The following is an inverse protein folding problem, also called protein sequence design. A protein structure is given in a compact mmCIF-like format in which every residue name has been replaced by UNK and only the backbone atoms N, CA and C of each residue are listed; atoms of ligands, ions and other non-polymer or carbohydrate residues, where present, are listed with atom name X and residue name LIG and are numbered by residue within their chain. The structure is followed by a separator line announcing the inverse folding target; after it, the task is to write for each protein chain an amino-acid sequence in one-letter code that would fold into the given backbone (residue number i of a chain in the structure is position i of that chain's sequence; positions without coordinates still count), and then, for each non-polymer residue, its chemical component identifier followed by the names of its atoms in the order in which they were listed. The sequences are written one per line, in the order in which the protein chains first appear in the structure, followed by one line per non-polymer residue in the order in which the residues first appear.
data_IF_568919374232
#
_entry.id   IF_568919374232
#
_cell.length_a   1.000
_cell.length_b   1.000
_cell.length_c   1.000
_cell.angle_alpha   90.00
_cell.angle_beta   90.00
_cell.angle_gamma   90.00
#
_symmetry.space_group_name_H-M   'P 1'
#
loop_
_entity.id
_entity.type
_entity.pdbx_description
1 polymer ?
#
# COMPACT_ATOMS: atom_id res chain seq x y z
N UNK A 1 -35.38 -3.27 -13.36
CA UNK A 1 -34.98 -3.82 -11.80
C UNK A 1 -33.83 -2.96 -11.69
N UNK A 2 -33.83 -1.58 -10.86
CA UNK A 2 -33.18 -0.53 -10.09
C UNK A 2 -31.88 -0.76 -9.21
N UNK A 3 -30.81 -0.42 -9.67
CA UNK A 3 -29.78 -0.55 -9.20
C UNK A 3 -29.68 0.66 -7.83
N UNK A 4 -29.13 1.03 -6.79
CA UNK A 4 -28.86 1.85 -5.75
C UNK A 4 -27.64 3.18 -6.92
N UNK A 5 -28.14 4.23 -6.52
CA UNK A 5 -26.64 5.19 -6.72
C UNK A 5 -25.98 4.51 -6.59
N UNK A 6 -24.95 4.11 -5.66
CA UNK A 6 -23.61 3.40 -5.15
C UNK A 6 -23.55 2.32 -6.39
N UNK A 7 -24.66 1.56 -6.93
CA UNK A 7 -24.05 0.60 -7.75
C UNK A 7 -23.81 1.07 -9.04
N UNK A 8 -24.78 2.18 -9.51
CA UNK A 8 -25.02 2.29 -10.52
C UNK A 8 -23.33 3.10 -10.76
N UNK A 9 -23.04 3.92 -9.75
CA UNK A 9 -21.39 4.56 -9.93
C UNK A 9 -20.67 3.25 -9.80
N UNK A 10 -20.60 2.16 -9.53
CA UNK A 10 -19.62 0.90 -9.25
C UNK A 10 -19.71 0.25 -10.95
N UNK A 11 -20.73 -0.05 -11.07
CA UNK A 11 -21.12 -0.01 -12.90
C UNK A 11 -20.65 0.88 -13.82
N UNK A 12 -20.36 2.32 -13.95
CA UNK A 12 -20.43 2.96 -14.80
C UNK A 12 -18.55 3.52 -14.69
N UNK A 13 -17.53 2.88 -13.35
CA UNK A 13 -16.67 3.11 -13.48
C UNK A 13 -15.66 1.34 -14.05
N UNK A 14 -16.59 0.39 -13.28
CA UNK A 14 -15.97 -0.91 -14.50
C UNK A 14 -16.32 -0.99 -15.92
N UNK A 15 -16.98 -0.30 -16.33
CA UNK A 15 -17.84 -0.22 -17.91
C UNK A 15 -16.82 1.03 -18.67
N UNK A 16 -15.89 2.13 -17.90
CA UNK A 16 -15.26 2.94 -18.25
C UNK A 16 -13.66 2.43 -18.37
N UNK A 17 -13.73 1.47 -17.24
CA UNK A 17 -11.93 0.55 -17.75
C UNK A 17 -12.18 -0.91 -18.41
N UNK A 18 -12.94 -0.81 -19.59
CA UNK A 18 -13.37 -2.27 -20.02
C UNK A 18 -12.09 -2.39 -20.46
N UNK A 19 -11.81 -3.52 -20.45
CA UNK A 19 -10.85 -4.71 -21.04
C UNK A 19 -11.92 -5.56 -22.06
N UNK A 20 -10.94 -5.68 -23.60
CA UNK A 20 -11.92 -6.99 -24.54
C UNK A 20 -11.90 -8.34 -24.01
N UNK A 21 -11.43 -8.65 -22.66
CA UNK A 21 -11.04 -9.84 -22.27
C UNK A 21 -12.15 -9.84 -21.19
N UNK A 22 -12.04 -8.89 -20.26
CA UNK A 22 -12.86 -9.35 -19.08
C UNK A 22 -13.84 -7.90 -19.05
N UNK A 23 -14.98 -8.39 -19.15
CA UNK A 23 -16.01 -7.73 -18.73
C UNK A 23 -16.81 -7.87 -17.48
N UNK A 24 -15.62 -6.93 -17.11
CA UNK A 24 -16.22 -6.36 -15.21
C UNK A 24 -17.69 -6.33 -15.12
N UNK A 25 -17.62 -5.34 -15.49
CA UNK A 25 -18.98 -4.53 -15.42
C UNK A 25 -20.51 -5.45 -15.64
N UNK A 26 -20.19 -6.31 -16.65
CA UNK A 26 -21.20 -7.52 -16.96
C UNK A 26 -21.34 -8.40 -15.54
N UNK A 27 -20.08 -8.40 -15.59
CA UNK A 27 -19.63 -9.97 -13.92
C UNK A 27 -20.81 -9.46 -12.70
N UNK A 28 -20.29 -7.86 -12.51
CA UNK A 28 -20.78 -7.22 -11.78
C UNK A 28 -22.40 -7.23 -11.35
N UNK A 29 -22.90 -6.56 -12.63
CA UNK A 29 -24.40 -6.26 -12.93
C UNK A 29 -25.21 -8.25 -12.53
N UNK A 30 -24.27 -8.76 -13.32
CA UNK A 30 -25.03 -10.04 -13.40
C UNK A 30 -25.03 -10.53 -11.93
N UNK A 31 -23.88 -10.49 -11.02
CA UNK A 31 -24.06 -10.92 -9.28
C UNK A 31 -24.84 -10.51 -8.84
N UNK A 32 -25.35 -8.97 -9.02
CA UNK A 32 -26.75 -8.14 -8.37
C UNK A 32 -27.98 -9.07 -8.81
N UNK A 33 -27.84 -9.51 -9.89
CA UNK A 33 -29.28 -9.94 -10.76
C UNK A 33 -29.06 -11.31 -10.70
N UNK A 34 -28.04 -11.91 -10.29
CA UNK A 34 -28.54 -13.30 -9.52
C UNK A 34 -28.88 -13.15 -7.72
N UNK A 35 -28.12 -12.38 -7.14
CA UNK A 35 -28.21 -11.91 -5.88
C UNK A 35 -29.73 -11.80 -5.23
N UNK A 36 -30.17 -10.91 -6.13
CA UNK A 36 -31.87 -10.26 -6.36
C UNK A 36 -33.05 -10.94 -6.97
N UNK A 37 -32.49 -12.08 -7.63
CA UNK A 37 -33.02 -13.51 -7.83
C UNK A 37 -33.71 -14.33 -6.80
N UNK A 38 -34.76 -13.74 -6.08
CA UNK A 38 -35.31 -14.69 -5.03
C UNK A 38 -36.27 -16.19 -5.37
N UNK A 39 -36.04 -16.47 -6.64
CA UNK A 39 -36.93 -17.28 -7.09
C UNK A 39 -35.72 -18.83 -7.57
N UNK A 40 -34.24 -18.13 -6.84
CA UNK A 40 -32.98 -18.65 -7.52
C UNK A 40 -32.38 -19.01 -5.98
N UNK A 41 -32.61 -20.60 -5.81
CA UNK A 41 -32.03 -21.47 -4.42
C UNK A 41 -30.32 -20.81 -3.74
N UNK A 42 -29.62 -20.98 -4.87
CA UNK A 42 -28.51 -20.53 -4.87
C UNK A 42 -27.76 -19.22 -5.13
N UNK A 43 -28.71 -18.07 -5.41
CA UNK A 43 -28.77 -16.64 -5.72
C UNK A 43 -27.01 -15.99 -5.20
N UNK A 44 -27.08 -16.76 -3.73
CA UNK A 44 -25.82 -15.83 -3.06
C UNK A 44 -24.47 -16.69 -3.58
N UNK A 45 -24.49 -17.82 -3.80
CA UNK A 45 -23.45 -18.40 -4.17
C UNK A 45 -22.87 -18.03 -5.84
N UNK A 46 -23.94 -17.98 -6.55
CA UNK A 46 -23.85 -17.66 -7.69
C UNK A 46 -23.43 -16.25 -7.95
N UNK A 47 -24.28 -15.69 -7.44
CA UNK A 47 -23.40 -14.00 -7.37
C UNK A 47 -22.44 -13.55 -6.90
N UNK A 48 -21.66 -14.40 -5.53
CA UNK A 48 -20.43 -14.79 -5.22
C UNK A 48 -19.69 -15.18 -5.91
N UNK A 49 -19.37 -16.31 -7.04
CA UNK A 49 -18.75 -16.90 -8.04
C UNK A 49 -18.53 -15.07 -8.86
N UNK A 50 -19.38 -14.89 -9.26
CA UNK A 50 -19.18 -13.42 -10.39
C UNK A 50 -18.25 -12.34 -9.70
N UNK A 51 -18.88 -12.14 -8.44
CA UNK A 51 -17.64 -11.05 -7.37
C UNK A 51 -16.00 -11.33 -7.20
N UNK A 52 -16.43 -12.86 -6.94
CA UNK A 52 -14.82 -13.64 -6.68
C UNK A 52 -13.71 -13.11 -7.92
N UNK A 53 -14.47 -13.26 -8.87
CA UNK A 53 -13.94 -13.31 -10.34
C UNK A 53 -13.81 -12.07 -10.86
N UNK A 54 -14.71 -11.20 -10.52
CA UNK A 54 -14.25 -9.78 -10.66
C UNK A 54 -13.03 -9.27 -10.23
N UNK A 55 -12.74 -9.80 -8.81
CA UNK A 55 -11.83 -8.90 -7.67
C UNK A 55 -10.28 -9.98 -8.20
N UNK A 56 -10.64 -10.83 -8.73
CA UNK A 56 -9.68 -11.58 -8.85
C UNK A 56 -8.67 -11.40 -10.54
N UNK A 57 -9.91 -10.55 -11.61
CA UNK A 57 -9.33 -9.97 -12.77
C UNK A 57 -9.14 -8.44 -12.92
N UNK A 58 -9.78 -7.77 -11.40
CA UNK A 58 -9.68 -6.66 -11.08
C UNK A 58 -8.04 -5.93 -11.98
N UNK A 59 -6.62 -6.67 -11.37
CA UNK A 59 -5.47 -6.40 -11.25
C UNK A 59 -5.09 -6.65 -12.40
N UNK A 60 -5.82 -7.43 -13.62
CA UNK A 60 -5.13 -7.77 -15.04
C UNK A 60 -5.89 -7.06 -15.94
N UNK A 61 -6.69 -6.43 -15.41
CA UNK A 61 -7.62 -5.23 -16.46
C UNK A 61 -6.49 -3.84 -16.66
N UNK A 62 -5.76 -3.55 -15.38
CA UNK A 62 -4.73 -2.28 -15.33
C UNK A 62 -3.15 -2.64 -15.02
N UNK A 63 -2.86 -3.95 -15.00
CA UNK A 63 -1.92 -4.26 -15.54
C UNK A 63 -1.71 -4.78 -16.41
N UNK A 64 -0.51 -3.83 -17.41
CA UNK A 64 -0.72 -4.31 -18.50
C UNK A 64 -0.02 -5.44 -19.34
N UNK A 65 -0.54 -6.65 -18.48
CA UNK A 65 -0.26 -8.42 -18.78
C UNK A 65 -1.34 -8.22 -19.72
N UNK A 66 -2.03 -7.46 -20.79
CA UNK A 66 -2.31 -8.09 -22.11
C UNK A 66 -1.67 -8.56 -23.08
N UNK A 67 0.24 -8.59 -22.93
CA UNK A 67 0.52 -9.16 -23.93
C UNK A 67 0.25 -10.94 -23.40
N UNK A 68 -0.42 -11.15 -24.27
CA UNK A 68 -0.72 -12.79 -24.87
C UNK A 68 0.85 -13.28 -24.80
N UNK A 69 1.69 -13.60 -23.92
CA UNK A 69 2.39 -14.49 -24.03
C UNK A 69 1.93 -16.02 -23.88
N UNK A 70 1.96 -16.75 -25.03
CA UNK A 70 1.85 -17.89 -25.03
C UNK A 70 2.04 -18.65 -23.93
N UNK A 71 1.25 -19.48 -23.76
CA UNK A 71 0.66 -20.16 -22.16
C UNK A 71 1.90 -20.67 -22.46
N UNK A 72 3.35 -21.19 -21.42
CA UNK A 72 4.57 -21.44 -21.27
C UNK A 72 4.05 -22.72 -20.62
N UNK A 73 4.44 -23.70 -20.98
CA UNK A 73 4.55 -25.57 -21.08
C UNK A 73 5.52 -25.74 -19.65
N UNK A 74 5.15 -24.83 -18.78
CA UNK A 74 5.65 -25.20 -17.29
C UNK A 74 5.90 -26.80 -16.77
N UNK A 75 5.30 -27.64 -17.18
CA UNK A 75 5.22 -29.03 -17.08
C UNK A 75 6.04 -29.51 -17.73
N UNK A 76 6.18 -29.34 -18.95
CA UNK A 76 7.49 -29.81 -20.05
C UNK A 76 8.91 -29.42 -19.80
N UNK A 77 8.90 -27.81 -19.14
CA UNK A 77 10.23 -27.31 -18.80
C UNK A 77 10.87 -28.18 -17.92
N UNK A 78 9.65 -27.69 -16.65
CA UNK A 78 10.03 -28.99 -15.62
C UNK A 78 10.47 -30.57 -15.61
N UNK A 79 9.64 -31.32 -16.44
CA UNK A 79 9.95 -32.53 -16.40
C UNK A 79 11.33 -32.92 -17.29
N UNK A 80 11.48 -32.41 -18.07
CA UNK A 80 12.81 -32.04 -18.81
C UNK A 80 14.17 -31.58 -18.07
N UNK A 81 13.99 -30.34 -17.46
CA UNK A 81 14.80 -29.96 -16.30
C UNK A 81 15.24 -31.34 -15.44
N UNK A 82 14.16 -31.80 -14.47
CA UNK A 82 14.23 -32.80 -13.81
C UNK A 82 15.14 -34.03 -14.65
N UNK A 83 14.70 -34.52 -15.75
CA UNK A 83 15.30 -35.56 -16.67
C UNK A 83 17.05 -35.23 -16.58
N UNK A 84 16.93 -33.83 -17.12
CA UNK A 84 18.70 -33.72 -17.23
C UNK A 84 19.15 -33.85 -15.65
N UNK A 85 18.84 -33.26 -14.63
CA UNK A 85 19.52 -32.98 -13.78
C UNK A 85 19.62 -34.56 -13.03
N UNK A 86 18.66 -35.34 -12.98
CA UNK A 86 19.09 -37.01 -12.83
C UNK A 86 20.17 -37.65 -13.65
N UNK A 87 20.10 -37.13 -14.79
CA UNK A 87 21.36 -37.53 -16.03
C UNK A 87 22.63 -36.55 -15.18
N UNK A 88 22.45 -35.77 -15.07
CA UNK A 88 23.94 -35.50 -14.43
C UNK A 88 24.59 -36.01 -13.00
N UNK A 89 23.49 -35.99 -12.18
CA UNK A 89 23.53 -36.61 -10.80
C UNK A 89 24.29 -37.73 -11.20
N UNK A 90 23.34 -39.20 -11.84
CA UNK A 90 24.20 -40.26 -12.85
C UNK A 90 25.72 -39.85 -12.81
N UNK A 91 25.71 -39.62 -13.76
CA UNK A 91 27.27 -38.88 -14.48
C UNK A 91 28.50 -38.50 -12.98
N UNK A 92 27.77 -37.60 -12.27
CA UNK A 92 28.99 -37.16 -11.28
C UNK A 92 28.58 -38.32 -9.89
N UNK A 93 28.09 -39.59 -10.09
CA UNK A 93 28.21 -40.07 -9.24
C UNK A 93 27.32 -39.89 -7.75
N UNK A 94 26.41 -39.04 -8.28
CA UNK A 94 25.89 -38.19 -6.48
C UNK A 94 25.87 -37.06 -5.94
N UNK A 95 27.37 -36.88 -6.35
CA UNK A 95 28.40 -35.63 -5.56
C UNK A 95 28.56 -34.65 -6.65
N UNK A 96 28.42 -33.38 -6.10
CA UNK A 96 28.73 -31.81 -6.97
C UNK A 96 29.88 -31.37 -6.62
N UNK A 97 29.61 -31.20 -5.26
CA UNK A 97 31.24 -31.19 -4.54
C UNK A 97 32.56 -31.17 -5.27
N UNK A 98 32.87 -29.85 -5.51
CA UNK A 98 34.57 -30.20 -6.74
C UNK A 98 34.47 -30.39 -7.77
N UNK A 99 33.64 -30.71 -8.64
CA UNK A 99 33.43 -31.06 -9.75
C UNK A 99 33.57 -29.97 -11.07
N UNK A 100 34.28 -29.82 -12.40
CA UNK A 100 34.16 -28.62 -13.37
C UNK A 100 32.85 -28.69 -13.57
N UNK A 101 32.18 -27.47 -13.88
CA UNK A 101 31.03 -26.76 -14.67
C UNK A 101 31.30 -27.58 -15.85
N UNK A 102 30.79 -28.60 -16.66
CA UNK A 102 31.27 -29.11 -17.79
C UNK A 102 29.94 -28.61 -18.79
N UNK A 103 29.84 -28.70 -20.11
CA UNK A 103 29.20 -27.86 -21.07
C UNK A 103 27.38 -29.04 -21.00
N UNK A 104 27.49 -29.92 -20.11
CA UNK A 104 26.31 -30.42 -20.12
C UNK A 104 25.73 -29.93 -18.80
N UNK A 105 26.54 -30.08 -17.61
CA UNK A 105 25.96 -28.83 -16.69
C UNK A 105 25.53 -27.69 -16.84
N UNK A 106 26.32 -27.00 -17.48
CA UNK A 106 26.15 -25.30 -17.99
C UNK A 106 24.21 -25.52 -18.59
N UNK A 107 24.06 -26.48 -19.46
CA UNK A 107 23.02 -26.32 -20.26
C UNK A 107 22.13 -26.57 -19.02
N UNK A 108 22.16 -27.55 -18.10
CA UNK A 108 20.84 -27.71 -16.90
C UNK A 108 20.69 -26.62 -15.99
N UNK A 109 21.77 -26.02 -15.68
CA UNK A 109 22.20 -24.60 -15.06
C UNK A 109 21.45 -23.45 -15.93
N UNK A 110 21.67 -23.27 -17.15
CA UNK A 110 20.78 -21.89 -17.75
C UNK A 110 19.59 -22.48 -18.56
N UNK A 111 19.15 -23.97 -18.06
CA UNK A 111 17.64 -24.18 -18.10
C UNK A 111 16.89 -24.23 -16.74
N UNK A 112 17.46 -24.28 -15.46
CA UNK A 112 16.84 -24.13 -14.55
C UNK A 112 16.70 -22.50 -14.13
N UNK A 113 18.02 -21.79 -14.58
CA UNK A 113 17.82 -19.87 -14.44
C UNK A 113 16.71 -19.63 -15.46
N UNK A 114 16.63 -20.34 -16.86
CA UNK A 114 15.69 -19.99 -17.79
C UNK A 114 14.17 -20.02 -17.42
N UNK A 115 14.31 -21.63 -16.66
CA UNK A 115 12.85 -21.80 -15.83
C UNK A 115 12.32 -20.89 -14.84
N UNK A 116 13.40 -20.19 -13.71
CA UNK A 116 13.54 -19.95 -12.97
C UNK A 116 12.91 -17.95 -13.02
N UNK A 117 13.44 -17.52 -14.26
CA UNK A 117 13.08 -16.02 -14.83
C UNK A 117 11.73 -16.15 -15.73
N UNK A 118 11.16 -17.60 -16.36
CA UNK A 118 9.78 -17.55 -17.15
C UNK A 118 8.88 -17.96 -15.73
N UNK A 119 9.00 -18.47 -15.38
CA UNK A 119 8.00 -18.94 -13.48
C UNK A 119 7.83 -17.75 -12.82
N UNK A 120 8.68 -16.77 -12.71
CA UNK A 120 8.58 -15.72 -11.64
C UNK A 120 7.12 -15.07 -12.03
N UNK A 121 6.00 -15.56 -11.86
CA UNK A 121 4.81 -14.54 -11.96
C UNK A 121 4.68 -14.03 -10.85
N UNK A 122 4.28 -13.13 -10.87
CA UNK A 122 4.01 -12.26 -9.59
C UNK A 122 2.67 -13.05 -8.66
N UNK A 123 3.05 -13.05 -7.50
CA UNK A 123 1.92 -13.77 -6.68
C UNK A 123 0.52 -12.86 -6.84
N UNK A 124 -0.24 -13.29 -6.08
CA UNK A 124 -1.88 -12.40 -6.09
C UNK A 124 -1.74 -11.00 -4.93
N UNK A 125 -0.42 -11.29 -4.03
CA UNK A 125 -0.32 -10.44 -3.22
C UNK A 125 0.05 -8.87 -4.45
N UNK A 126 1.51 -9.09 -4.93
CA UNK A 126 2.10 -8.54 -5.63
C UNK A 126 1.36 -8.01 -6.69
N UNK A 127 0.35 -8.46 -7.33
CA UNK A 127 -0.75 -8.19 -8.36
C UNK A 127 -1.59 -7.10 -7.66
N UNK A 128 -2.01 -7.53 -6.58
CA UNK A 128 -2.69 -6.37 -6.32
C UNK A 128 -2.19 -4.96 -5.31
N UNK A 129 -0.96 -5.23 -5.01
CA UNK A 129 0.20 -4.04 -4.81
C UNK A 129 0.32 -3.25 -5.80
N UNK A 130 0.93 -4.09 -7.24
CA UNK A 130 0.74 -3.33 -8.49
C UNK A 130 -0.35 -2.85 -8.64
N UNK A 131 -1.50 -2.92 -8.81
CA UNK A 131 -3.06 -2.62 -8.98
C UNK A 131 -2.84 -1.06 -8.29
N UNK A 132 -2.61 -1.20 -6.77
CA UNK A 132 -3.23 -0.11 -6.11
C UNK A 132 -1.50 0.89 -6.51
N UNK A 133 -0.35 0.42 -6.65
CA UNK A 133 0.66 1.60 -7.32
C UNK A 133 0.44 2.12 -8.99
N UNK A 134 -0.56 1.53 -9.65
CA UNK A 134 -1.19 2.03 -10.97
C UNK A 134 -1.97 3.07 -10.80
N UNK A 135 -3.13 2.50 -10.25
CA UNK A 135 -4.04 3.62 -9.92
C UNK A 135 -4.47 4.56 -9.09
N UNK A 136 -2.94 4.69 -8.06
CA UNK A 136 -2.72 5.88 -7.54
C UNK A 136 -1.26 5.76 -7.66
N UNK A 137 -0.75 6.76 -8.73
CA UNK A 137 0.57 7.05 -8.95
C UNK A 137 1.44 7.50 -7.50
N UNK A 138 0.87 8.05 -6.43
CA UNK A 138 0.75 8.77 -5.48
C UNK A 138 1.01 7.60 -4.33
N UNK A 139 0.36 6.48 -4.80
CA UNK A 139 -0.03 5.43 -3.20
C UNK A 139 1.11 5.11 -2.04
N UNK A 140 2.88 5.20 -2.69
CA UNK A 140 3.63 5.40 -1.73
C UNK A 140 3.94 6.48 -0.68
N UNK A 141 3.19 7.96 -0.95
CA UNK A 141 2.92 9.04 0.18
C UNK A 141 1.97 8.42 1.31
N UNK A 142 1.33 7.50 1.18
CA UNK A 142 0.42 6.87 2.03
C UNK A 142 1.13 5.70 3.00
N UNK A 143 0.49 6.07 4.42
CA UNK A 143 1.41 5.59 5.62
C UNK A 143 1.23 4.00 5.32
N UNK A 144 2.07 3.33 5.80
CA UNK A 144 2.59 1.57 5.35
C UNK A 144 1.06 0.90 5.94
N UNK A 145 0.45 1.40 7.42
CA UNK A 145 -0.06 0.92 8.03
C UNK A 145 -1.54 1.34 7.24
N UNK A 146 -1.86 2.10 6.30
CA UNK A 146 -2.89 2.42 5.13
C UNK A 146 -2.84 1.77 3.83
N UNK A 147 -1.71 1.61 3.70
CA UNK A 147 -1.01 1.09 2.10
C UNK A 147 -1.27 -0.71 2.47
N UNK A 148 -1.43 -1.44 3.84
CA UNK A 148 -1.32 -2.70 4.66
C UNK A 148 -3.06 -3.04 4.57
N UNK A 149 -3.61 -2.00 5.17
CA UNK A 149 -5.13 -2.11 5.12
C UNK A 149 -5.60 -2.30 3.96
N UNK A 150 -5.58 -1.49 2.94
CA UNK A 150 -6.45 -1.50 1.71
C UNK A 150 -6.24 -3.05 1.10
N UNK A 151 -4.76 -3.08 0.91
CA UNK A 151 -4.38 -4.56 1.02
C UNK A 151 -5.08 -5.76 1.33
N UNK A 152 -5.10 -5.62 3.25
CA UNK A 152 -5.84 -6.40 3.50
C UNK A 152 -7.30 -6.84 3.27
N UNK A 153 -7.99 -5.42 3.09
CA UNK A 153 -9.27 -5.22 2.83
C UNK A 153 -9.79 -5.82 1.13
N UNK A 154 -8.69 -5.83 0.45
CA UNK A 154 -8.69 -6.18 -1.18
C UNK A 154 -8.95 -7.86 -0.69
N UNK A 155 -8.04 -8.40 -0.28
CA UNK A 155 -7.88 -9.74 0.17
C UNK A 155 -8.85 -10.42 1.03
N UNK A 156 -9.17 -9.86 2.12
CA UNK A 156 -10.06 -10.34 2.74
C UNK A 156 -11.84 -10.68 2.41
N UNK A 157 -12.06 -9.73 1.38
CA UNK A 157 -13.14 -9.39 0.30
C UNK A 157 -13.15 -10.80 -0.70
N UNK A 158 -12.23 -10.54 -1.35
CA UNK A 158 -11.92 -11.84 -2.15
C UNK A 158 -11.90 -12.84 -1.71
N UNK A 159 -11.48 -13.72 -0.73
CA UNK A 159 -11.46 -14.72 0.66
C UNK A 159 -12.90 -15.14 0.90
N UNK A 160 -13.38 -13.86 0.94
CA UNK A 160 -15.30 -13.94 1.93
C UNK A 160 -15.70 -14.57 0.72
N UNK A 161 -15.85 -14.15 -1.03
CA UNK A 161 -16.93 -14.27 -1.85
C UNK A 161 -16.10 -15.40 -2.37
N UNK A 162 -15.05 -15.98 -2.08
CA UNK A 162 -14.22 -17.40 -2.30
C UNK A 162 -15.32 -18.68 -1.43
N UNK A 163 -15.34 -18.36 -0.26
CA UNK A 163 -15.86 -18.80 0.78
C UNK A 163 -17.42 -19.49 0.65
N UNK A 164 -17.86 -18.16 0.11
CA UNK A 164 -19.26 -17.92 -0.75
C UNK A 164 -19.56 -18.82 -1.62
N UNK A 165 -18.92 -18.27 -2.87
CA UNK A 165 -18.90 -19.20 -3.85
C UNK A 165 -19.18 -21.05 -3.70
N UNK A 166 -18.14 -21.64 -2.76
CA UNK A 166 -18.41 -23.12 -2.53
C UNK A 166 -19.21 -23.22 -1.21
N UNK A 167 -20.37 -22.44 -0.83
CA UNK A 167 -21.58 -23.14 -0.75
C UNK A 167 -21.49 -23.06 1.46
N UNK A 168 -20.53 -22.36 1.71
CA UNK A 168 -19.60 -22.67 3.08
C UNK A 168 -21.09 -22.06 4.31
N UNK A 169 -21.45 -23.45 4.84
CA UNK A 169 -22.76 -22.85 5.83
C UNK A 169 -22.46 -21.62 6.78
N UNK A 170 -23.38 -21.20 7.12
CA UNK A 170 -23.90 -19.97 8.30
C UNK A 170 -23.40 -18.91 7.76
N UNK A 171 -24.12 -18.68 6.19
CA UNK A 171 -24.12 -17.07 5.85
C UNK A 171 -25.75 -16.84 5.32
N UNK A 172 -26.00 -15.76 6.03
CA UNK A 172 -27.51 -14.85 5.74
C UNK A 172 -27.14 -14.23 4.93
N UNK A 173 -28.74 -13.63 4.11
CA UNK A 173 -28.75 -12.72 3.44
C UNK A 173 -28.05 -11.46 4.08
N UNK A 174 -28.41 -10.79 5.37
CA UNK A 174 -27.62 -10.18 5.76
C UNK A 174 -26.18 -9.54 5.52
N UNK A 175 -25.37 -10.51 5.44
CA UNK A 175 -24.16 -10.52 5.46
C UNK A 175 -23.77 -10.64 4.13
N UNK A 176 -24.25 -11.18 3.36
CA UNK A 176 -24.11 -10.97 1.64
C UNK A 176 -24.38 -9.61 0.77
N UNK A 177 -25.06 -8.88 1.63
CA UNK A 177 -25.42 -7.46 1.12
C UNK A 177 -24.32 -6.42 1.99
N UNK A 178 -24.12 -6.88 3.09
CA UNK A 178 -22.93 -6.26 3.81
C UNK A 178 -21.76 -6.19 3.22
N UNK A 179 -21.27 -7.50 2.59
CA UNK A 179 -20.07 -7.70 1.85
C UNK A 179 -20.20 -6.95 0.29
N UNK A 180 -21.38 -6.75 -0.22
CA UNK A 180 -21.08 -6.34 -1.27
C UNK A 180 -20.68 -5.00 -1.12
N UNK A 181 -21.27 -4.24 -0.33
CA UNK A 181 -21.56 -2.78 0.13
C UNK A 181 -20.33 -2.89 0.17
N UNK A 182 -19.51 -3.51 1.11
CA UNK A 182 -17.74 -3.11 1.17
C UNK A 182 -17.12 -3.62 -0.19
N UNK A 183 -17.80 -4.48 -1.17
CA UNK A 183 -17.05 -4.37 -2.79
C UNK A 183 -16.97 -3.36 -2.94
N UNK A 184 -18.72 -2.44 -3.43
CA UNK A 184 -18.83 -1.37 -4.30
C UNK A 184 -18.09 -0.31 -3.71
N UNK A 185 -17.47 -0.01 -2.07
CA UNK A 185 -16.79 1.05 -1.74
C UNK A 185 -15.41 0.89 -1.96
N UNK A 186 -15.45 -0.53 -2.15
CA UNK A 186 -13.44 -0.84 -2.46
C UNK A 186 -13.46 -0.87 -3.51
N UNK A 187 -14.63 -0.87 -4.93
CA UNK A 187 -13.81 -0.43 -6.35
C UNK A 187 -14.01 1.01 -6.65
N UNK A 188 -15.35 2.00 -6.21
CA UNK A 188 -15.32 3.03 -5.58
C UNK A 188 -13.66 3.67 -5.42
N UNK A 189 -13.82 3.57 -4.40
CA UNK A 189 -11.99 4.10 -3.74
C UNK A 189 -10.95 3.62 -4.34
N UNK A 190 -10.78 2.82 -5.35
CA UNK A 190 -9.68 2.33 -6.39
C UNK A 190 -9.97 2.69 -7.07
N UNK A 191 -10.98 3.37 -8.07
CA UNK A 191 -10.64 3.42 -9.43
C UNK A 191 -11.50 4.49 -9.66
N UNK A 192 -12.27 5.25 -8.18
CA UNK A 192 -12.92 6.63 -8.60
C UNK A 192 -11.70 7.55 -9.09
N UNK A 193 -11.85 8.41 -9.96
CA UNK A 193 -10.78 9.25 -10.40
C UNK A 193 -10.41 10.02 -9.39
N UNK A 194 -9.07 10.18 -9.82
CA UNK A 194 -8.09 11.17 -8.58
C UNK A 194 -8.79 12.67 -9.14
N UNK A 195 -9.71 13.68 -8.68
CA UNK A 195 -10.18 15.00 -9.03
C UNK A 195 -9.54 15.70 -7.92
N UNK A 196 -9.21 16.97 -8.76
CA UNK A 196 -9.09 18.41 -8.21
C UNK A 196 -10.32 18.63 -7.14
N UNK A 197 -11.49 17.89 -7.56
CA UNK A 197 -12.45 18.54 -6.07
C UNK A 197 -11.71 17.78 -5.38
N UNK A 198 -11.56 16.74 -5.25
CA UNK A 198 -11.12 16.27 -3.37
C UNK A 198 -9.73 17.04 -2.71
N UNK A 199 -9.23 17.73 -3.30
CA UNK A 199 -8.13 18.69 -3.19
C UNK A 199 -8.54 20.24 -2.75
N UNK A 200 -9.83 20.46 -3.57
CA UNK A 200 -10.49 21.80 -3.71
C UNK A 200 -11.25 21.65 -2.19
N UNK A 201 -11.64 20.43 -1.63
CA UNK A 201 -12.79 19.63 -0.69
C UNK A 201 -11.85 19.73 0.94
N UNK A 202 -10.70 19.30 0.71
CA UNK A 202 -9.69 19.27 1.54
C UNK A 202 -9.43 21.06 1.83
N UNK A 203 -8.75 21.67 0.48
CA UNK A 203 -8.94 23.48 0.82
C UNK A 203 -10.04 23.97 1.53
N UNK A 204 -11.01 23.81 0.87
CA UNK A 204 -12.27 24.45 2.15
C UNK A 204 -12.23 23.80 3.92
N UNK A 205 -11.91 22.51 3.96
CA UNK A 205 -12.30 21.90 5.14
C UNK A 205 -10.94 22.60 5.74
N UNK A 206 -9.34 22.46 5.87
CA UNK A 206 -8.53 22.57 6.41
C UNK A 206 -8.67 24.70 6.25
N UNK A 207 -9.37 25.08 5.83
CA UNK A 207 -9.00 27.04 5.64
C UNK A 207 -9.83 27.06 6.65
N UNK A 208 -10.76 26.20 7.05
CA UNK A 208 -12.07 26.29 8.56
C UNK A 208 -11.09 26.14 9.82
N UNK A 209 -10.87 27.48 10.39
CA UNK A 209 -10.21 27.75 11.49
C UNK A 209 -10.47 27.02 13.14
N UNK A 210 -12.12 26.26 12.52
CA UNK A 210 -12.79 25.44 13.58
C UNK A 210 -13.66 24.35 12.66
N UNK A 211 -12.64 23.72 12.29
CA UNK A 211 -13.32 22.26 11.58
C UNK A 211 -14.12 21.53 13.00
N UNK A 212 -15.44 21.40 12.27
CA UNK A 212 -16.33 20.96 13.55
C UNK A 212 -15.94 18.81 13.50
N UNK A 213 -17.22 18.29 13.69
CA UNK A 213 -16.40 16.62 13.29
C UNK A 213 -16.81 16.33 12.29
N UNK A 214 -18.13 16.75 11.39
CA UNK A 214 -18.37 16.05 10.22
C UNK A 214 -16.96 16.51 9.02
N UNK A 215 -16.65 17.53 9.24
CA UNK A 215 -15.07 18.25 8.43
C UNK A 215 -14.56 17.16 9.21
N UNK A 216 -14.16 17.07 10.43
CA UNK A 216 -13.00 16.03 10.62
C UNK A 216 -13.25 14.65 10.01
N UNK A 217 -14.14 13.67 10.17
CA UNK A 217 -14.59 12.35 9.53
C UNK A 217 -14.23 12.38 8.19
N UNK A 218 -14.81 13.34 7.61
CA UNK A 218 -14.55 13.93 5.79
C UNK A 218 -13.40 13.73 5.08
N UNK A 219 -12.53 14.72 6.17
CA UNK A 219 -11.20 15.72 6.11
C UNK A 219 -10.18 13.52 6.13
N UNK A 220 -10.46 13.18 7.10
CA UNK A 220 -9.53 11.84 7.29
C UNK A 220 -10.00 10.82 5.83
N UNK A 221 -10.96 10.74 5.64
CA UNK A 221 -11.82 9.82 4.59
C UNK A 221 -10.97 10.14 3.72
N UNK A 222 -10.88 11.37 3.12
CA UNK A 222 -10.57 11.75 1.88
C UNK A 222 -9.11 11.86 1.38
N UNK A 223 -8.16 12.20 2.55
CA UNK A 223 -6.43 11.53 2.85
C UNK A 223 -6.15 10.11 3.14
N UNK A 224 -7.40 9.07 3.74
CA UNK A 224 -6.98 7.52 3.63
C UNK A 224 -6.72 7.50 2.11
N UNK A 225 -8.23 8.17 1.19
CA UNK A 225 -8.52 7.71 0.11
C UNK A 225 -7.29 7.68 -0.71
N UNK A 226 -6.48 8.22 -1.25
CA UNK A 226 -5.49 8.85 -2.21
C UNK A 226 -4.20 9.56 -1.49
N UNK A 227 -3.00 8.70 -1.84
CA UNK A 227 -1.87 9.67 -1.98
C UNK A 227 -1.60 10.97 -2.38
N UNK A 228 -1.88 11.16 -3.24
CA UNK A 228 -2.05 12.89 -3.80
C UNK A 228 -2.73 13.77 -2.82
N UNK A 229 -3.79 12.99 -2.03
CA UNK A 229 -5.20 13.62 -1.17
C UNK A 229 -3.87 13.78 -0.12
N UNK A 230 -3.38 12.66 0.61
CA UNK A 230 -2.42 12.70 1.80
C UNK A 230 -1.21 13.83 1.39
N UNK A 231 -0.75 13.50 0.80
CA UNK A 231 0.28 14.71 0.49
C UNK A 231 0.22 16.17 0.93
N UNK A 232 -0.89 16.04 -0.41
CA UNK A 232 -1.70 17.54 -0.68
C UNK A 232 -1.97 18.40 0.89
N UNK A 233 -2.47 17.49 1.93
CA UNK A 233 -2.82 17.35 3.24
C UNK A 233 -1.91 17.96 4.13
N UNK A 234 -0.93 17.34 4.12
CA UNK A 234 0.11 17.40 4.59
C UNK A 234 1.39 18.26 4.99
N UNK A 235 1.50 18.34 3.86
CA UNK A 235 1.71 19.76 2.55
C UNK A 235 1.30 20.85 2.73
N UNK A 236 0.34 21.43 3.37
CA UNK A 236 -0.51 22.26 3.20
C UNK A 236 -0.89 22.14 4.85
N UNK A 237 -1.52 21.81 5.69
CA UNK A 237 -1.86 21.81 6.76
C UNK A 237 -1.22 22.48 7.89
N UNK A 238 -1.04 23.48 8.38
CA UNK A 238 -0.35 24.43 9.33
C UNK A 238 -0.93 25.05 10.27
N UNK A 239 -1.94 25.07 10.71
CA UNK A 239 -3.06 24.82 11.53
C UNK A 239 -2.84 23.74 12.42
N UNK A 240 -2.38 23.61 14.07
CA UNK A 240 -2.47 22.63 15.39
C UNK A 240 -3.73 22.29 15.60
N UNK A 241 -4.63 22.53 15.20
CA UNK A 241 -5.93 22.18 15.22
C UNK A 241 -6.57 20.76 14.76
N UNK A 242 -5.66 20.49 13.81
CA UNK A 242 -5.35 18.79 13.08
C UNK A 242 -4.60 18.08 14.27
N UNK A 243 -3.74 18.42 15.23
CA UNK A 243 -2.86 17.62 16.09
C UNK A 243 -3.90 16.70 16.55
N UNK A 244 -4.77 16.89 17.56
CA UNK A 244 -5.65 15.96 17.94
C UNK A 244 -6.65 14.77 16.84
N UNK A 245 -7.13 15.32 16.00
CA UNK A 245 -7.98 14.60 15.08
C UNK A 245 -6.85 13.33 14.36
N UNK A 246 -5.50 13.90 14.05
CA UNK A 246 -4.47 12.92 13.44
C UNK A 246 -3.90 11.82 14.44
N UNK A 247 -3.59 12.02 15.72
CA UNK A 247 -3.25 11.35 16.85
C UNK A 247 -3.90 10.03 16.69
N UNK A 248 -5.62 10.66 16.96
CA UNK A 248 -6.58 9.71 17.49
C UNK A 248 -6.86 8.44 16.25
N UNK A 249 -6.74 9.28 15.05
CA UNK A 249 -6.61 8.44 13.50
C UNK A 249 -5.38 7.59 13.11
N UNK A 250 -4.27 7.70 13.87
CA UNK A 250 -3.22 6.79 14.11
C UNK A 250 -2.05 7.14 13.41
N UNK A 251 -2.13 8.86 12.50
CA UNK A 251 -1.27 8.95 11.31
C UNK A 251 0.04 9.33 11.89
N UNK A 252 0.11 9.69 13.57
CA UNK A 252 1.64 9.62 13.68
C UNK A 252 2.10 8.27 14.39
N UNK A 253 1.90 6.98 14.31
CA UNK A 253 2.30 5.83 15.32
C UNK A 253 3.63 5.34 13.95
N UNK A 254 3.38 4.30 13.03
CA UNK A 254 4.02 3.84 12.23
C UNK A 254 4.86 4.51 11.10
N UNK A 255 5.92 5.27 11.46
CA UNK A 255 7.39 5.66 10.35
C UNK A 255 7.48 4.95 9.50
N UNK A 256 7.53 4.34 8.24
CA UNK A 256 8.10 3.58 7.10
C UNK A 256 9.98 3.46 7.88
N UNK A 257 9.59 1.90 7.52
CA UNK A 257 11.35 1.78 7.25
C UNK A 257 11.98 1.64 5.77
N UNK A 258 13.22 1.39 5.75
CA UNK A 258 14.13 1.38 4.76
C UNK A 258 13.06 0.00 3.72
N UNK A 259 13.02 -0.03 2.65
CA UNK A 259 12.46 -0.83 1.79
C UNK A 259 13.72 -1.50 0.71
N UNK A 260 14.14 -2.82 1.03
CA UNK A 260 14.48 -3.57 0.15
C UNK A 260 14.56 -3.67 -1.48
N UNK A 261 14.85 -3.58 -2.05
CA UNK A 261 14.00 -3.89 -3.91
C UNK A 261 14.87 -5.41 -4.22
N UNK A 262 15.40 -6.02 -3.68
CA UNK A 262 16.43 -7.48 -3.92
C UNK A 262 17.99 -7.20 -4.74
N UNK A 263 17.93 -5.93 -5.38
CA UNK A 263 18.75 -5.76 -6.39
C UNK A 263 19.48 -5.09 -6.03
N UNK A 264 19.94 -5.21 -4.65
CA UNK A 264 21.04 -4.39 -3.44
C UNK A 264 20.38 -3.11 -3.21
N UNK A 265 19.53 -2.46 -3.85
CA UNK A 265 19.12 -0.79 -3.80
C UNK A 265 18.03 -0.82 -2.32
N UNK A 266 17.45 0.54 -2.09
CA UNK A 266 17.15 0.45 -0.70
C UNK A 266 16.10 1.63 -1.37
N UNK A 267 14.54 1.61 -0.86
CA UNK A 267 13.81 2.79 -0.73
C UNK A 267 13.71 3.62 0.45
N UNK A 268 13.80 4.69 0.65
CA UNK A 268 13.53 5.74 1.59
C UNK A 268 12.21 6.22 1.57
N UNK A 269 11.21 5.99 1.77
CA UNK A 269 10.14 6.35 1.56
C UNK A 269 9.51 7.84 2.05
N UNK A 270 9.23 8.88 1.83
CA UNK A 270 8.95 10.22 2.49
C UNK A 270 7.55 9.82 3.26
N UNK A 271 7.91 10.13 4.94
CA UNK A 271 6.58 10.60 5.21
C UNK A 271 5.83 11.96 5.63
N UNK A 272 4.77 11.65 4.70
CA UNK A 272 4.31 13.40 4.68
C UNK A 272 4.03 13.50 6.00
N UNK A 273 3.51 13.39 6.84
CA UNK A 273 3.34 13.35 8.17
C UNK A 273 4.49 14.64 8.97
N UNK A 274 5.36 14.26 8.64
CA UNK A 274 6.45 14.86 9.34
C UNK A 274 6.87 16.49 9.06
N UNK A 275 6.01 16.92 7.71
CA UNK A 275 6.22 18.06 7.27
C UNK A 275 4.65 18.77 8.18
N UNK A 276 3.71 18.44 8.56
CA UNK A 276 2.57 18.95 9.61
C UNK A 276 3.35 19.73 10.66
N UNK A 277 3.99 18.08 11.42
CA UNK A 277 5.05 18.55 12.41
C UNK A 277 5.81 19.16 12.40
N UNK A 278 6.30 19.88 11.80
CA UNK A 278 7.29 21.15 11.50
C UNK A 278 6.80 22.27 11.77
N UNK A 279 5.75 22.27 11.24
CA UNK A 279 4.92 23.63 10.51
C UNK A 279 4.46 24.51 12.45
N UNK A 280 3.64 23.05 12.73
CA UNK A 280 3.30 23.13 14.29
C UNK A 280 3.99 22.97 15.36
N UNK A 281 5.28 23.15 15.00
CA UNK A 281 6.51 22.80 16.18
C UNK A 281 6.52 23.81 17.10
N UNK A 282 6.34 25.36 15.84
CA UNK A 282 6.61 26.43 16.72
C UNK A 282 5.21 26.90 17.58
N UNK A 283 4.23 26.22 17.34
CA UNK A 283 2.93 26.90 18.14
C UNK A 283 2.52 25.67 19.63
N UNK A 284 2.95 24.42 18.98
CA UNK A 284 2.90 23.33 20.13
C UNK A 284 4.08 22.81 20.13
N UNK A 285 4.85 22.84 20.63
CA UNK A 285 6.81 22.13 20.69
C UNK A 285 6.55 21.00 21.34
N UNK A 286 5.92 21.67 23.00
CA UNK A 286 6.28 20.25 23.71
C UNK A 286 5.25 19.12 23.10
N UNK A 287 4.00 18.97 22.21
CA UNK A 287 2.89 18.33 22.17
C UNK A 287 4.20 17.52 20.86
N UNK A 288 4.43 18.44 19.76
CA UNK A 288 5.41 17.79 18.81
C UNK A 288 6.62 16.63 19.19
N UNK A 289 7.03 17.28 20.21
CA UNK A 289 7.82 16.36 20.94
C UNK A 289 7.63 14.93 21.78
N UNK A 290 6.31 15.18 22.44
CA UNK A 290 5.49 13.78 22.86
C UNK A 290 5.47 13.20 21.19
N UNK A 291 4.42 13.02 20.63
CA UNK A 291 4.42 12.88 19.55
C UNK A 291 6.02 11.90 18.72
N UNK A 292 6.40 12.86 18.60
CA UNK A 292 7.94 11.82 17.93
C UNK A 292 8.72 11.27 18.78
N UNK A 293 8.47 11.26 20.28
CA UNK A 293 9.26 10.15 20.72
C UNK A 293 8.09 8.79 21.20
N UNK A 294 6.71 9.12 20.90
CA UNK A 294 5.85 8.34 20.53
C UNK A 294 5.80 7.27 20.08
N UNK A 295 6.67 7.76 18.29
CA UNK A 295 6.80 7.18 17.35
C UNK A 295 7.36 6.09 17.84
N UNK A 296 6.84 4.29 16.89
CA UNK A 296 7.35 3.25 16.57
C UNK A 296 8.80 3.34 16.08
N UNK A 297 9.84 2.75 16.29
CA UNK A 297 11.12 2.39 16.22
C UNK A 297 11.00 2.86 14.16
N UNK A 298 12.00 3.58 13.68
CA UNK A 298 12.28 3.82 12.32
C UNK A 298 13.91 3.33 11.97
N UNK A 299 14.31 2.81 11.02
CA UNK A 299 15.51 2.99 10.50
C UNK A 299 15.93 4.02 9.12
N UNK A 300 14.72 4.58 8.59
CA UNK A 300 14.54 5.40 7.90
C UNK A 300 15.48 7.01 8.03
N UNK A 301 16.70 6.89 7.67
CA UNK A 301 17.38 8.25 7.73
C UNK A 301 16.58 9.29 7.17
N UNK A 302 15.82 9.58 6.27
CA UNK A 302 14.78 10.62 5.39
C UNK A 302 14.37 11.40 6.80
N UNK A 303 13.29 10.32 7.47
CA UNK A 303 12.73 10.57 8.77
C UNK A 303 13.36 11.40 9.66
N UNK A 304 14.40 10.53 10.27
CA UNK A 304 15.65 10.92 11.46
C UNK A 304 16.38 12.36 11.19
N UNK A 305 16.29 12.51 9.70
CA UNK A 305 16.84 14.07 9.50
C UNK A 305 15.90 14.98 9.63
N UNK A 306 14.61 14.74 9.10
CA UNK A 306 13.67 15.89 9.26
C UNK A 306 13.28 16.03 10.73
N UNK A 307 13.20 14.46 11.89
CA UNK A 307 13.13 14.87 13.29
C UNK A 307 14.42 15.77 13.85
N UNK A 308 16.01 15.68 12.94
CA UNK A 308 17.05 16.37 13.93
C UNK A 308 16.43 17.95 13.02
N UNK A 309 15.78 18.02 11.93
CA UNK A 309 15.91 19.07 11.60
C UNK A 309 15.07 20.25 12.40
N UNK A 310 13.56 19.41 13.03
CA UNK A 310 13.15 20.16 14.18
C UNK A 310 13.38 20.30 15.40
N UNK A 311 14.42 19.50 15.72
CA UNK A 311 15.02 19.38 17.29
C UNK A 311 16.05 20.72 17.44
N UNK A 312 16.85 21.42 15.80
CA UNK A 312 16.92 22.12 15.56
C UNK A 312 16.62 23.43 15.43
N UNK A 313 15.22 23.39 15.13
CA UNK A 313 14.28 24.61 14.81
C UNK A 313 13.96 24.75 16.56
N UNK A 314 13.50 23.98 17.43
CA UNK A 314 12.57 24.36 18.22
C UNK A 314 13.42 24.96 19.34
N UNK A 315 12.30 26.43 19.59
CA UNK A 315 13.00 27.36 20.86
C UNK A 315 13.48 27.22 21.82
N UNK A 316 12.50 26.01 22.68
CA UNK A 316 13.09 25.34 23.77
C UNK A 316 14.23 24.40 23.86
N UNK A 317 15.45 24.71 24.60
CA UNK A 317 16.61 23.50 24.62
C UNK A 317 16.38 22.13 24.78
N UNK A 318 15.88 22.25 26.32
CA UNK A 318 14.96 21.43 26.76
C UNK A 318 14.65 20.31 25.71
N UNK A 319 13.47 20.52 25.35
CA UNK A 319 12.48 19.86 24.41
C UNK A 319 13.50 19.17 22.94
N UNK A 320 14.33 20.00 22.63
CA UNK A 320 15.44 19.74 21.69
C UNK A 320 16.70 18.32 22.16
N UNK A 321 17.07 18.72 23.19
CA UNK A 321 17.70 17.67 24.03
C UNK A 321 16.69 16.47 23.96
N UNK A 322 15.69 16.35 24.44
CA UNK A 322 14.73 15.31 24.40
C UNK A 322 15.14 14.13 23.04
N UNK A 323 15.00 15.13 21.91
CA UNK A 323 15.25 14.22 20.75
C UNK A 323 16.56 13.99 20.70
N UNK A 324 17.89 14.00 21.00
CA UNK A 324 18.72 13.86 21.02
C UNK A 324 19.18 11.89 20.96
N UNK A 325 18.70 10.75 21.67
CA UNK A 325 18.27 9.54 21.31
C UNK A 325 18.28 9.27 19.68
N UNK A 326 17.46 10.02 18.79
CA UNK A 326 16.66 9.96 17.50
C UNK A 326 17.93 10.17 16.70
N UNK A 327 18.45 11.59 17.47
CA UNK A 327 19.37 12.44 16.44
C UNK A 327 21.03 11.34 16.48
N UNK A 328 21.49 10.70 17.55
CA UNK A 328 22.11 9.91 17.43
C UNK A 328 21.90 8.60 16.49
N UNK A 329 20.55 8.09 16.38
CA UNK A 329 20.22 7.22 15.34
C UNK A 329 20.60 7.34 14.27
N UNK A 330 20.11 8.71 13.52
CA UNK A 330 20.40 9.16 12.63
C UNK A 330 22.21 9.32 12.18
N UNK A 331 23.02 9.74 12.78
CA UNK A 331 24.32 9.88 13.10
C UNK A 331 24.85 8.45 12.84
N UNK A 332 24.48 7.49 13.32
CA UNK A 332 25.10 6.18 13.21
C UNK A 332 24.30 5.41 12.38
N UNK A 333 23.44 6.25 11.20
CA UNK A 333 22.90 5.18 9.93
C UNK A 333 23.71 5.59 8.73
N UNK A 334 24.00 3.92 8.20
CA UNK A 334 25.18 3.92 7.05
C UNK A 334 24.60 4.71 5.79
N UNK A 335 23.11 5.03 5.52
CA UNK A 335 22.64 5.74 4.81
C UNK A 335 22.00 7.37 4.64
N UNK A 336 22.94 8.01 5.74
CA UNK A 336 22.32 9.39 6.32
C UNK A 336 22.91 10.34 5.06
N UNK A 337 22.32 11.33 4.99
CA UNK A 337 23.00 11.93 4.50
C UNK A 337 22.79 13.64 4.56
N UNK A 338 23.59 14.90 4.14
CA UNK A 338 22.95 16.40 4.36
C UNK A 338 23.54 16.96 5.99
N UNK A 339 24.01 16.34 7.21
CA UNK A 339 23.88 16.31 8.20
C UNK A 339 24.99 17.34 8.69
N UNK A 340 25.37 17.71 7.96
CA UNK A 340 26.95 19.15 8.56
C UNK A 340 26.12 20.23 9.05
N UNK A 341 25.15 20.79 8.29
CA UNK A 341 24.69 22.64 9.13
C UNK A 341 23.69 22.04 10.04
N UNK A 342 23.21 20.67 10.01
CA UNK A 342 22.66 20.24 11.25
C UNK A 342 23.42 20.04 12.63
N UNK A 343 24.39 19.03 12.38
CA UNK A 343 25.80 19.08 13.54
C UNK A 343 26.12 20.36 13.52
N UNK A 344 26.34 21.23 12.85
CA UNK A 344 26.67 22.40 13.51
C UNK A 344 25.83 23.36 14.32
N UNK A 345 24.37 23.46 13.70
CA UNK A 345 23.17 24.33 14.47
C UNK A 345 22.89 23.31 15.52
N UNK A 346 22.56 22.45 15.82
CA UNK A 346 22.53 21.26 16.98
C UNK A 346 23.41 21.53 17.85
N UNK A 347 25.03 21.64 17.87
CA UNK A 347 25.43 21.94 18.71
C UNK A 347 25.71 23.46 19.29
N UNK A 348 25.44 23.93 18.22
CA UNK A 348 25.73 25.42 18.93
C UNK A 348 24.30 25.64 19.73
N UNK A 349 23.00 25.26 19.41
CA UNK A 349 22.26 25.59 20.24
C UNK A 349 22.56 24.84 22.03
N UNK A 350 22.72 23.44 21.78
CA UNK A 350 22.94 22.82 23.31
C UNK A 350 23.97 23.03 23.76
N UNK A 351 25.30 23.66 23.25
CA UNK A 351 26.41 24.14 23.66
C UNK A 351 26.17 25.83 24.75
N UNK A 352 25.17 26.05 24.34
CA UNK A 352 24.92 27.52 24.63
C UNK A 352 24.19 27.37 26.12
N UNK A 353 23.35 26.34 26.25
CA UNK A 353 22.74 26.41 27.49
C UNK A 353 23.52 25.34 28.65
N UNK A 354 24.94 25.71 28.62
CA UNK A 354 25.92 25.44 29.65
C UNK A 354 26.47 26.59 30.34
N UNK A 355 25.89 27.62 30.09
CA UNK A 355 25.70 28.36 30.69
C UNK A 355 25.11 29.07 32.03
#
# INVERSE_FOLDING_TARGET
MELTSTQRQVFDILNTAKSNKYALADWYLGAIYAAKNTYNPDRFSQAAHSLRELLEKLPRVFVESEIQESKQDFRGMRDNLYSRLCSDKKRYNGKWKGETIDAGLDKTIRGLDRYLELNQKPTRKERVHSLMNKLDPMHDALDQGIRFEKSKRFHTLWTTFEKLAHHKPGIDEKFFWEQLDLVDRLIIDLLAPITAQDQGTIQAIISNPYPDKDDIEKLIELIKRRGANYAYFFKTADNPVWITPLVENGFFENPPNIEATGDGRIITLLWWPIFYLQKVAAQLPEKVVEIILSLKETDNPRILREIFSIACDLQNTDLSIRLKPLIKQFLQSPYRWGEEELIVKILKKWGGCQG
#
